data_IF_587263470331
#
_entry.id   IF_587263470331
#
_cell.length_a   1.000
_cell.length_b   1.000
_cell.length_c   1.000
_cell.angle_alpha   90.00
_cell.angle_beta   90.00
_cell.angle_gamma   90.00
#
_symmetry.space_group_name_H-M   'P 1'
#
loop_
_entity.id
_entity.type
_entity.pdbx_description
1 polymer ?
#
# COMPACT_ATOMS: atom_id res chain seq x y z
N UNK A 1 4.24 -12.44 -12.98
CA UNK A 1 5.30 -11.47 -12.58
C UNK A 1 5.02 -10.65 -11.29
N UNK A 2 5.93 -9.80 -10.82
CA UNK A 2 5.29 -8.86 -9.37
C UNK A 2 6.91 -8.21 -9.33
N UNK A 3 6.47 -6.61 -9.52
CA UNK A 3 7.22 -5.65 -9.11
C UNK A 3 6.93 -4.85 -8.67
N UNK A 4 7.84 -4.14 -7.68
CA UNK A 4 7.26 -2.98 -6.44
C UNK A 4 8.33 -2.16 -6.92
N UNK A 5 7.44 -1.13 -6.54
CA UNK A 5 8.55 0.60 -6.53
C UNK A 5 7.47 1.06 -5.03
N UNK A 6 8.73 1.43 -4.40
CA UNK A 6 8.82 1.91 -3.35
C UNK A 6 9.57 3.60 -3.31
N UNK A 7 9.19 4.80 -2.51
CA UNK A 7 9.46 6.03 -2.49
C UNK A 7 9.12 6.27 -0.68
N UNK A 8 10.84 6.42 -0.63
CA UNK A 8 10.91 7.14 0.89
C UNK A 8 11.51 8.34 1.43
N UNK A 9 11.79 8.97 0.41
CA UNK A 9 12.52 10.31 0.69
C UNK A 9 11.29 11.38 0.96
N UNK A 10 10.47 11.42 2.12
CA UNK A 10 9.81 12.50 2.36
C UNK A 10 9.62 13.36 2.95
N UNK A 11 11.02 14.15 2.59
CA UNK A 11 11.44 14.98 2.61
C UNK A 11 10.85 16.10 1.45
N UNK A 12 10.64 15.57 0.60
CA UNK A 12 10.15 15.97 -0.68
C UNK A 12 8.50 16.39 -0.90
N UNK A 13 8.17 15.51 0.41
CA UNK A 13 6.78 16.13 0.49
C UNK A 13 6.37 17.24 0.95
N UNK A 14 6.39 18.62 -0.12
CA UNK A 14 6.13 20.02 -0.05
C UNK A 14 5.39 19.92 -1.11
N UNK A 15 4.48 21.37 -0.97
CA UNK A 15 3.25 21.93 -1.71
C UNK A 15 4.27 22.04 -3.35
N UNK A 16 5.47 22.54 -3.07
CA UNK A 16 6.36 23.03 -4.32
C UNK A 16 6.33 21.83 -4.94
N UNK A 17 6.52 21.30 -4.88
CA UNK A 17 6.84 19.29 -5.59
C UNK A 17 5.66 18.62 -6.41
N UNK A 18 4.23 19.48 -5.50
CA UNK A 18 3.13 18.93 -5.65
C UNK A 18 2.77 19.53 -7.07
N UNK A 19 2.84 21.02 -6.77
CA UNK A 19 2.65 21.94 -8.17
C UNK A 19 3.83 21.39 -9.12
N UNK A 20 4.87 20.82 -9.19
CA UNK A 20 5.72 20.38 -9.78
C UNK A 20 5.01 19.49 -10.71
N UNK A 21 4.32 17.82 -9.47
CA UNK A 21 4.06 16.88 -10.28
C UNK A 21 2.07 17.40 -11.46
N UNK A 22 1.79 18.42 -10.30
CA UNK A 22 0.50 18.47 -11.11
C UNK A 22 0.05 18.11 -12.51
N UNK A 23 0.77 18.91 -13.69
CA UNK A 23 0.90 18.72 -14.53
C UNK A 23 1.57 17.71 -15.41
N UNK A 24 2.07 17.00 -14.53
CA UNK A 24 2.69 15.19 -14.89
C UNK A 24 1.16 14.37 -15.21
N UNK A 25 0.50 14.67 -14.13
CA UNK A 25 -0.66 13.22 -13.93
C UNK A 25 -1.80 14.10 -14.49
N UNK A 26 -2.80 13.27 -15.18
CA UNK A 26 -3.78 13.77 -16.24
C UNK A 26 -5.12 13.61 -15.50
N UNK A 27 -6.31 14.09 -16.01
CA UNK A 27 -7.19 14.54 -15.57
C UNK A 27 -8.04 12.75 -15.52
N UNK A 28 -8.86 12.43 -14.57
CA UNK A 28 -9.16 13.03 -13.03
C UNK A 28 -8.50 13.04 -12.16
N UNK A 29 -7.35 12.66 -12.12
CA UNK A 29 -6.28 11.96 -10.99
C UNK A 29 -5.77 13.42 -10.84
N UNK A 30 -5.43 14.25 -11.14
CA UNK A 30 -4.70 15.69 -11.12
C UNK A 30 -5.99 16.67 -10.09
N UNK A 31 -7.14 16.58 -10.71
CA UNK A 31 -8.21 16.83 -9.82
C UNK A 31 -8.53 16.32 -8.46
N UNK A 32 -8.49 15.14 -8.37
CA UNK A 32 -8.77 14.36 -7.38
C UNK A 32 -7.47 14.32 -6.28
N UNK A 33 -6.21 14.84 -6.84
CA UNK A 33 -5.16 15.18 -5.82
C UNK A 33 -5.56 16.54 -5.31
N UNK A 34 -6.21 17.15 -5.69
CA UNK A 34 -6.53 18.50 -5.34
C UNK A 34 -7.60 18.84 -4.02
N UNK A 35 -8.27 17.70 -4.23
CA UNK A 35 -9.85 17.35 -2.90
C UNK A 35 -8.76 17.26 -1.69
N UNK A 36 -7.55 16.43 -1.76
CA UNK A 36 -7.19 16.35 -0.25
C UNK A 36 -6.74 17.97 0.49
N UNK A 37 -6.73 17.97 1.44
CA UNK A 37 -6.53 18.92 2.65
C UNK A 37 -5.25 19.21 2.69
N UNK A 38 -4.60 18.03 3.22
CA UNK A 38 -3.08 18.55 3.15
C UNK A 38 -2.47 17.81 2.32
N UNK A 39 -1.17 18.46 2.12
CA UNK A 39 0.15 18.32 1.34
C UNK A 39 0.62 17.58 1.01
N UNK A 40 0.42 16.08 2.16
CA UNK A 40 0.94 14.91 2.08
C UNK A 40 -0.16 13.88 1.01
N UNK A 41 -1.57 14.33 1.19
CA UNK A 41 -2.35 13.23 0.34
C UNK A 41 -2.46 14.08 -0.67
N UNK A 42 -2.21 15.02 -1.52
CA UNK A 42 -1.76 15.45 -2.70
C UNK A 42 -0.84 15.06 -3.14
N UNK A 43 0.31 15.18 -2.33
CA UNK A 43 1.52 13.95 -3.01
C UNK A 43 1.68 13.15 -2.22
N UNK A 44 1.17 12.26 -2.14
CA UNK A 44 1.09 10.68 -2.33
C UNK A 44 -0.13 10.02 -3.30
N UNK A 45 -1.13 10.83 -3.89
CA UNK A 45 -2.23 10.36 -4.99
C UNK A 45 -1.49 10.70 -5.90
N UNK A 46 -0.59 11.96 -6.26
CA UNK A 46 0.21 12.27 -7.43
C UNK A 46 1.27 11.26 -7.46
N UNK A 47 2.52 11.56 -6.68
CA UNK A 47 3.69 10.75 -6.73
C UNK A 47 3.56 9.02 -6.72
N UNK A 48 2.18 8.19 -6.24
CA UNK A 48 1.62 6.77 -6.90
C UNK A 48 1.54 6.71 -8.27
N UNK A 49 0.76 7.78 -8.34
CA UNK A 49 0.49 7.73 -10.20
C UNK A 49 1.24 7.65 -10.79
N UNK A 50 2.40 8.64 -10.63
CA UNK A 50 3.45 8.53 -11.72
C UNK A 50 4.75 6.93 -11.10
N UNK A 51 5.06 7.08 -10.26
CA UNK A 51 4.93 5.33 -9.69
C UNK A 51 4.56 4.14 -10.49
N UNK A 52 2.76 4.10 -10.39
CA UNK A 52 1.90 3.26 -11.28
C UNK A 52 3.13 3.34 -13.00
N UNK A 53 2.50 4.58 -13.53
CA UNK A 53 2.67 5.11 -14.74
C UNK A 53 4.20 4.37 -14.92
N UNK A 54 5.02 5.02 -14.08
CA UNK A 54 6.91 4.16 -14.26
C UNK A 54 6.54 2.62 -14.68
N UNK A 55 6.32 1.70 -13.94
CA UNK A 55 6.33 0.38 -13.60
C UNK A 55 5.32 -0.26 -14.95
N UNK A 56 4.11 0.23 -14.90
CA UNK A 56 3.37 -0.05 -16.64
C UNK A 56 3.94 0.27 -17.74
N UNK A 57 4.88 1.07 -17.90
CA UNK A 57 5.60 1.46 -19.04
C UNK A 57 6.91 1.18 -18.77
N UNK A 58 7.83 0.44 -17.82
CA UNK A 58 8.87 -0.54 -17.90
C UNK A 58 8.26 -1.73 -18.17
N UNK A 59 7.18 -2.53 -17.18
CA UNK A 59 7.52 -3.87 -17.31
C UNK A 59 6.26 -4.41 -18.24
N UNK A 60 5.05 -3.32 -18.99
CA UNK A 60 4.40 -3.92 -19.95
C UNK A 60 4.09 -3.06 -21.07
N UNK A 61 4.71 -1.95 -21.16
CA UNK A 61 5.43 -0.87 -22.24
C UNK A 61 3.57 -0.56 -22.65
N UNK A 62 2.91 0.28 -21.41
CA UNK A 62 1.72 0.72 -21.67
C UNK A 62 2.04 2.11 -21.38
N UNK A 63 2.17 2.87 -22.14
CA UNK A 63 2.02 4.46 -21.59
C UNK A 63 0.73 5.21 -21.10
N UNK A 64 0.01 4.83 -21.47
CA UNK A 64 -1.52 5.68 -21.05
C UNK A 64 -2.20 4.75 -20.76
N UNK A 65 -2.77 4.94 -20.09
CA UNK A 65 -3.85 3.54 -18.96
C UNK A 65 -5.08 5.29 -18.29
N UNK A 66 -6.12 4.13 -17.86
CA UNK A 66 -7.45 4.69 -17.37
C UNK A 66 -7.59 3.76 -15.91
N UNK A 67 -7.18 4.45 -14.81
CA UNK A 67 -8.07 3.58 -13.48
C UNK A 67 -9.29 3.83 -13.35
N UNK A 68 -9.80 2.87 -13.12
CA UNK A 68 -11.49 2.46 -12.40
C UNK A 68 -11.20 1.69 -11.26
N UNK A 69 -12.59 2.02 -10.34
CA UNK A 69 -12.92 2.26 -8.96
C UNK A 69 -13.69 0.96 -9.21
N UNK A 70 -13.36 -0.41 -8.61
CA UNK A 70 -14.65 -1.96 -8.82
C UNK A 70 -15.61 -1.76 -7.61
N UNK A 71 -16.03 -2.25 -7.12
CA UNK A 71 -17.40 -2.61 -6.10
C UNK A 71 -16.85 -2.15 -5.21
N UNK A 72 -15.68 -3.50 -4.31
CA UNK A 72 -15.28 -2.41 -3.04
C UNK A 72 -14.49 -1.45 -2.99
N UNK A 73 -14.33 -0.44 -3.76
CA UNK A 73 -13.30 0.19 -4.03
C UNK A 73 -11.70 -0.22 -4.34
N UNK A 74 -11.14 -0.79 -4.82
CA UNK A 74 -10.13 -1.70 -5.15
C UNK A 74 -10.15 -1.24 -6.43
N UNK A 75 -9.05 0.11 -7.23
CA UNK A 75 -8.81 0.42 -8.37
C UNK A 75 -8.70 -0.62 -9.25
N UNK A 76 -8.62 -0.55 -10.43
CA UNK A 76 -8.28 -1.30 -11.24
C UNK A 76 -7.89 -0.68 -13.13
N UNK A 77 -6.84 -1.37 -13.65
CA UNK A 77 -6.81 -0.96 -14.87
C UNK A 77 -7.71 -0.87 -16.46
N UNK A 78 -8.60 -0.20 -16.65
CA UNK A 78 -9.62 -0.28 -17.76
C UNK A 78 -9.04 -0.96 -19.03
N UNK A 79 -9.68 -1.80 -19.67
CA UNK A 79 -8.96 -2.02 -20.86
C UNK A 79 -7.81 -3.40 -20.66
N UNK A 80 -7.17 -3.40 -19.27
CA UNK A 80 -6.10 -4.63 -18.74
C UNK A 80 -6.47 -5.64 -18.08
N UNK A 81 -7.46 -6.32 -17.82
CA UNK A 81 -7.93 -7.16 -17.04
C UNK A 81 -6.60 -8.23 -16.22
N UNK A 82 -6.29 -8.34 -16.99
CA UNK A 82 -4.25 -9.13 -17.02
C UNK A 82 -3.74 -8.52 -15.96
N UNK A 83 -3.54 -7.32 -15.94
CA UNK A 83 -2.69 -6.63 -14.73
C UNK A 83 -3.15 -6.39 -13.56
N UNK A 84 -2.31 -6.42 -12.99
CA UNK A 84 -3.26 -6.46 -11.39
C UNK A 84 -2.20 -5.20 -10.84
N UNK A 85 -2.61 -3.92 -10.17
CA UNK A 85 -2.16 -3.53 -9.37
C UNK A 85 -2.30 -3.31 -8.10
N UNK A 86 -1.49 -2.53 -6.77
CA UNK A 86 -1.96 -2.06 -5.63
C UNK A 86 -1.27 -0.94 -4.85
N UNK A 87 -1.75 -0.18 -4.64
CA UNK A 87 -1.28 1.08 -3.82
C UNK A 87 -1.26 1.47 -2.23
N UNK A 88 -0.22 1.64 -1.66
CA UNK A 88 -0.05 1.78 -0.29
C UNK A 88 0.57 3.35 0.36
N UNK A 89 0.17 3.71 1.23
CA UNK A 89 1.08 4.72 1.39
C UNK A 89 1.00 5.10 3.02
N UNK A 90 2.18 5.78 3.86
CA UNK A 90 2.10 6.10 5.16
C UNK A 90 2.52 7.39 5.32
N UNK A 91 3.10 8.02 6.38
CA UNK A 91 3.90 9.10 6.97
C UNK A 91 5.45 8.91 6.30
N UNK A 92 5.96 7.81 5.92
CA UNK A 92 7.13 7.54 5.93
C UNK A 92 7.18 6.79 4.34
N UNK A 93 6.84 6.61 3.64
CA UNK A 93 6.67 5.67 2.26
C UNK A 93 5.32 5.83 1.88
N UNK A 94 5.45 5.33 0.38
CA UNK A 94 4.80 5.19 -0.82
C UNK A 94 4.92 4.54 -1.45
N UNK A 95 4.05 3.06 -1.33
CA UNK A 95 4.55 1.98 -2.02
C UNK A 95 3.20 1.82 -3.42
N UNK A 96 3.85 1.05 -4.64
CA UNK A 96 3.18 0.55 -5.30
C UNK A 96 3.51 -0.41 -5.96
N UNK A 97 2.80 -1.28 -6.61
CA UNK A 97 2.95 -3.09 -7.19
C UNK A 97 2.25 -3.39 -8.38
N UNK A 98 2.92 -3.86 -8.91
CA UNK A 98 2.33 -4.25 -10.46
C UNK A 98 2.64 -5.54 -10.38
N UNK A 99 1.35 -6.88 -11.21
CA UNK A 99 1.68 -7.95 -11.46
C UNK A 99 0.52 -8.65 -12.40
N UNK A 100 1.43 -9.61 -12.69
CA UNK A 100 0.14 -10.16 -13.93
C UNK A 100 -0.68 -11.27 -13.26
N UNK A 101 -0.75 -11.30 -11.60
CA UNK A 101 -1.69 -12.39 -11.21
C UNK A 101 -2.38 -11.32 -9.85
N UNK A 102 -3.28 -11.56 -9.10
CA UNK A 102 -3.93 -10.64 -8.42
C UNK A 102 -2.82 -10.32 -7.09
N UNK A 103 -2.64 -9.58 -6.63
CA UNK A 103 -1.61 -9.07 -5.79
C UNK A 103 -2.29 -7.67 -4.82
N UNK A 104 -1.51 -7.66 -3.78
CA UNK A 104 -1.85 -6.72 -2.50
C UNK A 104 -0.47 -5.92 -1.95
N UNK A 105 -0.51 -4.76 -1.60
CA UNK A 105 0.55 -3.89 -1.21
C UNK A 105 -0.04 -3.25 0.08
N UNK A 106 0.99 -3.63 1.32
CA UNK A 106 0.67 -2.60 2.11
C UNK A 106 2.00 -2.01 2.89
N UNK A 107 1.87 -0.50 3.41
CA UNK A 107 3.05 0.39 4.21
C UNK A 107 2.66 0.87 5.40
N UNK A 108 3.13 0.82 6.59
CA UNK A 108 3.02 1.22 7.58
C UNK A 108 3.90 1.50 8.37
N UNK A 109 4.08 2.55 9.30
CA UNK A 109 4.60 3.77 10.33
C UNK A 109 4.99 2.59 11.41
N UNK A 110 6.36 2.19 12.18
CA UNK A 110 6.04 1.94 13.93
C UNK A 110 5.32 3.11 13.93
N UNK A 111 4.50 2.48 14.97
CA UNK A 111 3.74 2.84 16.00
C UNK A 111 3.53 2.47 17.09
N UNK A 112 3.14 3.15 18.57
CA UNK A 112 2.35 2.52 19.35
C UNK A 112 1.07 1.90 18.93
N UNK A 113 0.57 0.50 19.88
CA UNK A 113 -0.39 0.10 19.53
C UNK A 113 -1.40 -0.38 21.20
N UNK A 114 -2.34 0.00 21.63
CA UNK A 114 -3.46 -0.67 22.34
C UNK A 114 -3.52 -1.81 22.44
N UNK A 115 -4.13 -2.31 23.56
CA UNK A 115 -4.56 -3.79 23.47
C UNK A 115 -5.70 -3.98 22.73
N UNK A 116 -6.74 -3.03 22.81
CA UNK A 116 -8.02 -3.16 22.06
C UNK A 116 -7.79 -2.72 20.26
N UNK A 117 -7.00 -2.43 20.11
CA UNK A 117 -6.32 -2.65 18.38
C UNK A 117 -5.51 -4.05 18.14
N UNK A 118 -4.91 -4.27 19.55
CA UNK A 118 -4.08 -5.95 19.60
C UNK A 118 -5.33 -7.17 19.78
N UNK A 119 -5.93 -7.02 20.04
CA UNK A 119 -7.38 -8.15 20.46
C UNK A 119 -8.22 -8.05 19.37
N UNK A 120 -8.44 -7.02 18.66
CA UNK A 120 -8.82 -6.59 17.32
C UNK A 120 -8.77 -7.31 16.07
N UNK A 121 -7.19 -7.34 16.18
CA UNK A 121 -6.52 -7.62 14.89
C UNK A 121 -5.61 -8.74 14.73
N UNK A 122 -5.73 -9.25 15.67
CA UNK A 122 -4.20 -10.46 16.17
C UNK A 122 -4.74 -11.48 16.64
N UNK A 123 -4.35 -12.59 16.00
CA UNK A 123 -5.24 -14.13 16.73
C UNK A 123 -4.10 -14.00 18.18
N UNK A 124 -4.53 -15.41 18.82
CA UNK A 124 -3.05 -15.59 20.38
C UNK A 124 -2.17 -15.44 19.78
N UNK A 125 -2.04 -16.47 18.98
CA UNK A 125 -0.67 -16.70 18.67
C UNK A 125 0.53 -15.18 18.00
N UNK A 126 -0.42 -14.63 16.99
CA UNK A 126 0.40 -13.29 16.76
C UNK A 126 0.54 -12.20 17.97
N UNK A 127 -0.69 -12.32 18.78
CA UNK A 127 -0.29 -11.24 20.23
C UNK A 127 0.48 -11.79 21.06
N UNK A 128 0.61 -13.07 21.25
CA UNK A 128 1.87 -13.43 22.18
C UNK A 128 3.17 -13.39 21.14
N UNK A 129 3.44 -13.50 20.00
CA UNK A 129 4.69 -12.82 19.09
C UNK A 129 5.05 -11.58 20.03
N UNK A 130 4.02 -10.75 19.13
CA UNK A 130 4.11 -9.02 19.29
C UNK A 130 4.82 -9.00 21.32
N UNK A 131 3.82 -9.31 21.53
CA UNK A 131 4.26 -9.06 23.21
C UNK A 131 5.33 -9.57 24.07
N UNK A 132 6.14 -10.92 23.22
CA UNK A 132 7.40 -11.14 23.56
C UNK A 132 8.79 -10.76 22.71
N UNK A 133 8.09 -10.06 21.57
CA UNK A 133 9.27 -9.50 20.60
C UNK A 133 10.19 -8.01 21.24
N UNK A 134 11.20 -8.34 20.90
CA UNK A 134 12.59 -7.12 21.60
C UNK A 134 12.23 -6.05 21.24
N UNK A 135 11.23 -6.07 19.78
CA UNK A 135 10.96 -4.76 19.06
C UNK A 135 9.27 -4.67 18.44
N UNK A 136 8.32 -4.78 19.41
CA UNK A 136 6.91 -5.05 19.62
C UNK A 136 6.35 -4.11 18.90
N UNK A 137 6.34 -2.83 18.21
CA UNK A 137 5.82 -2.28 17.49
C UNK A 137 6.52 -2.76 16.17
N UNK A 138 7.87 -3.15 15.78
CA UNK A 138 8.37 -3.30 15.03
C UNK A 138 7.03 -4.76 14.45
N UNK A 139 7.27 -5.44 15.12
CA UNK A 139 6.74 -6.97 14.80
C UNK A 139 4.71 -7.08 14.71
N UNK A 140 4.51 -5.63 15.27
CA UNK A 140 3.05 -5.66 14.97
C UNK A 140 2.78 -4.79 13.68
N UNK A 141 3.61 -3.96 13.35
CA UNK A 141 3.73 -3.21 11.89
C UNK A 141 3.76 -4.78 11.16
N UNK A 142 4.88 -5.91 10.97
CA UNK A 142 4.43 -6.43 9.58
C UNK A 142 3.55 -7.27 9.94
N UNK A 143 3.08 -7.75 11.62
CA UNK A 143 1.68 -8.90 11.20
C UNK A 143 0.42 -7.56 10.39
N UNK A 144 0.21 -6.61 10.91
CA UNK A 144 -0.59 -5.44 10.27
C UNK A 144 -0.44 -5.41 8.86
N UNK A 145 0.61 -4.87 8.44
CA UNK A 145 1.18 -4.77 6.58
C UNK A 145 0.98 -5.79 5.96
N UNK A 146 1.27 -7.56 6.23
CA UNK A 146 0.93 -8.80 6.16
C UNK A 146 -0.98 -8.72 5.84
N UNK A 147 -1.62 -8.69 6.80
CA UNK A 147 -3.10 -8.79 6.79
C UNK A 147 -3.71 -7.70 5.89
N UNK A 148 -3.44 -6.40 5.87
CA UNK A 148 -3.89 -5.37 5.02
C UNK A 148 -3.48 -6.03 3.23
N UNK A 149 -2.19 -6.11 3.30
CA UNK A 149 -1.40 -6.68 1.87
C UNK A 149 -2.90 -8.13 1.51
N UNK A 150 -2.70 -8.88 2.26
CA UNK A 150 -3.22 -10.04 1.69
C UNK A 150 -5.03 -9.18 1.20
N UNK A 151 -5.98 -8.81 2.00
CA UNK A 151 -7.56 -7.93 2.20
C UNK A 151 -7.36 -7.38 0.75
N UNK A 152 -6.37 -6.10 0.53
CA UNK A 152 -5.63 -5.30 -0.33
C UNK A 152 -6.19 -6.47 -1.55
N UNK A 153 -5.27 -7.50 -1.59
CA UNK A 153 -4.96 -8.47 -2.48
C UNK A 153 -6.63 -8.90 -3.31
N UNK A 154 -7.18 -9.56 -2.06
CA UNK A 154 -8.51 -9.86 -2.39
C UNK A 154 -9.82 -9.09 -3.04
N UNK A 155 -10.17 -7.83 -2.78
CA UNK A 155 -10.75 -6.61 -2.43
C UNK A 155 -11.91 -6.90 -2.01
N UNK A 156 -11.84 -7.43 -0.87
CA UNK A 156 -13.40 -7.99 -0.38
C UNK A 156 -13.68 -6.56 1.14
N UNK A 157 -12.83 -5.65 0.91
CA UNK A 157 -12.45 -5.44 1.79
C UNK A 157 -12.12 -5.56 3.64
N UNK A 158 -11.94 -4.71 4.50
CA UNK A 158 -11.40 -5.61 6.04
C UNK A 158 -13.07 -6.29 5.90
N UNK A 159 -12.61 -7.42 6.44
CA UNK A 159 -14.19 -8.32 7.24
C UNK A 159 -13.58 -8.84 8.49
N UNK A 160 -14.61 -9.31 9.28
CA UNK A 160 -14.15 -9.98 10.59
C UNK A 160 -13.10 -10.78 10.72
N UNK A 161 -12.49 -11.42 9.63
CA UNK A 161 -11.89 -12.53 9.46
C UNK A 161 -10.48 -12.01 9.53
N UNK A 162 -9.97 -10.70 10.25
CA UNK A 162 -8.71 -10.02 10.61
C UNK A 162 -7.70 -11.05 11.22
N UNK A 163 -8.48 -12.07 12.16
CA UNK A 163 -7.55 -12.83 12.84
C UNK A 163 -6.87 -14.02 12.13
N UNK A 164 -7.81 -14.84 11.38
CA UNK A 164 -7.51 -15.66 10.76
C UNK A 164 -6.79 -15.26 9.15
N UNK A 165 -7.04 -14.07 8.78
CA UNK A 165 -6.87 -13.88 7.34
C UNK A 165 -5.11 -14.28 6.57
N UNK A 166 -4.13 -14.78 7.53
CA UNK A 166 -2.79 -15.51 7.30
C UNK A 166 -3.19 -16.74 6.98
N UNK A 167 -3.47 -17.49 7.73
CA UNK A 167 -4.13 -19.23 7.88
C UNK A 167 -4.59 -19.69 6.00
N UNK A 168 -4.97 -18.59 5.41
CA UNK A 168 -5.85 -18.80 3.70
C UNK A 168 -4.87 -19.83 2.54
N UNK A 169 -3.48 -19.63 3.42
CA UNK A 169 -2.72 -20.04 2.08
C UNK A 169 -1.75 -19.15 1.20
N UNK A 170 -2.06 -17.56 1.71
CA UNK A 170 -1.66 -16.95 0.84
C UNK A 170 -0.31 -16.70 0.88
N UNK A 171 0.25 -16.12 -0.05
CA UNK A 171 2.42 -16.49 0.24
C UNK A 171 2.01 -14.60 0.61
N UNK A 172 3.24 -14.60 1.52
CA UNK A 172 3.44 -12.86 1.85
C UNK A 172 4.67 -12.84 2.06
N UNK A 173 5.07 -11.67 1.94
CA UNK A 173 6.30 -10.98 1.34
C UNK A 173 6.88 -9.94 2.75
N UNK A 174 7.60 -9.59 3.65
CA UNK A 174 7.62 -8.73 4.51
C UNK A 174 9.07 -8.23 4.50
N UNK A 175 9.00 -6.62 4.28
CA UNK A 175 10.42 -5.81 3.93
C UNK A 175 10.06 -4.70 5.30
N UNK A 176 11.23 -4.87 6.20
CA UNK A 176 11.53 -3.83 7.37
C UNK A 176 12.65 -2.99 7.26
N UNK A 177 12.23 -1.47 7.04
CA UNK A 177 13.00 -0.45 7.05
C UNK A 177 13.01 0.10 8.34
N UNK A 178 14.63 -0.32 9.23
CA UNK A 178 14.32 0.12 10.76
C UNK A 178 14.78 1.40 10.83
N UNK A 179 15.56 2.06 9.13
CA UNK A 179 15.88 3.62 9.33
C UNK A 179 15.62 4.64 9.50
N UNK A 180 14.07 4.18 8.14
CA UNK A 180 13.39 5.14 8.12
C UNK A 180 12.10 4.59 9.15
N UNK A 181 11.85 3.88 10.07
CA UNK A 181 10.41 3.59 10.98
C UNK A 181 9.49 2.89 10.07
N UNK A 182 9.44 1.89 9.17
CA UNK A 182 8.43 1.10 8.44
C UNK A 182 8.16 -0.18 8.18
N UNK A 183 7.39 -1.08 8.16
CA UNK A 183 7.03 -2.31 7.78
C UNK A 183 6.16 -2.31 6.31
N UNK A 184 6.56 -2.80 5.22
CA UNK A 184 5.89 -2.91 3.91
C UNK A 184 5.67 -4.72 3.74
N UNK A 185 4.60 -4.67 3.12
CA UNK A 185 4.52 -6.20 3.05
C UNK A 185 3.28 -6.41 1.53
N UNK A 186 3.93 -7.41 0.76
CA UNK A 186 3.03 -7.94 -0.73
C UNK A 186 2.47 -9.31 -0.45
N UNK A 187 1.39 -9.36 -0.86
CA UNK A 187 0.64 -10.65 -0.85
C UNK A 187 0.54 -10.95 -2.25
N UNK A 188 0.50 -12.44 -2.95
CA UNK A 188 0.33 -12.48 -3.98
C UNK A 188 -0.19 -14.23 -4.02
#
# INVERSE_FOLDING_TARGET
MIRVSVYDDMSLCTDAEVERMLPLVPEPRSSDALRFKHTFGRFACLKSYLMLAELLRSEFGIEEFRMETGEHGKPFLAGHPEIHFNISHCQKAIAVVVSDQPVGIDVESFRHFNDGLLDKSMNPQEKADILSAQEPEVKFASYWTCKEAVFKMQGTGITDSLHNILSGGVTTGTKINREKGYALSVAW
#
